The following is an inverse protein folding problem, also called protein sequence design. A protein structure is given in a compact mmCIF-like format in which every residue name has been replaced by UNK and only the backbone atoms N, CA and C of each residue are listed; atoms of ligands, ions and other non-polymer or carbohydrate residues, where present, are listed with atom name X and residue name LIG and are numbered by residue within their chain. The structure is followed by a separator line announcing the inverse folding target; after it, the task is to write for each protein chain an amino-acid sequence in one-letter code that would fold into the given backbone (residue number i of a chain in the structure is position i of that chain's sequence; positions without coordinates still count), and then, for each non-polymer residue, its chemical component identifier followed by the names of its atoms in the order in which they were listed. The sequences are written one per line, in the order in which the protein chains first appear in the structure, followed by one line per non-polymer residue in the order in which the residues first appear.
data_IF_487559180140
#
_entry.id   IF_487559180140
#
_cell.length_a   1.000
_cell.length_b   1.000
_cell.length_c   1.000
_cell.angle_alpha   90.00
_cell.angle_beta   90.00
_cell.angle_gamma   90.00
#
_symmetry.space_group_name_H-M   'P 1'
#
loop_
_entity.id
_entity.type
_entity.pdbx_description
1 polymer ?
#
# COMPACT_ATOMS: atom_id res chain seq x y z
N UNK A 1 -15.35 -16.81 57.79
CA UNK A 1 -14.37 -16.37 57.27
C UNK A 1 -13.03 -16.93 56.23
N UNK A 2 -13.49 -18.10 55.92
CA UNK A 2 -13.02 -18.22 54.67
C UNK A 2 -13.39 -18.30 53.24
N UNK A 3 -15.12 -17.84 53.19
CA UNK A 3 -15.31 -17.43 51.74
C UNK A 3 -14.67 -15.86 51.70
N UNK A 4 -14.54 -14.96 52.94
CA UNK A 4 -13.91 -13.99 52.15
C UNK A 4 -12.45 -14.02 52.10
N UNK A 5 -11.94 -14.54 52.58
CA UNK A 5 -10.46 -14.82 52.17
C UNK A 5 -9.64 -15.22 50.69
N UNK A 6 -10.93 -16.15 50.52
CA UNK A 6 -10.76 -15.90 48.86
C UNK A 6 -11.48 -15.29 47.91
N UNK A 7 -12.57 -14.54 48.77
CA UNK A 7 -12.72 -13.88 48.11
C UNK A 7 -11.40 -12.30 47.64
N UNK A 8 -11.03 -12.60 48.39
CA UNK A 8 -10.25 -11.16 48.41
C UNK A 8 -8.52 -11.64 47.85
N UNK A 9 -8.15 -13.17 48.16
CA UNK A 9 -7.37 -13.89 47.12
C UNK A 9 -7.34 -13.57 45.41
N UNK A 10 -9.00 -13.93 45.16
CA UNK A 10 -9.01 -13.83 43.86
C UNK A 10 -8.93 -12.60 43.38
N UNK A 11 -9.56 -11.53 43.49
CA UNK A 11 -10.06 -10.01 43.74
C UNK A 11 -8.01 -9.54 43.84
N UNK A 12 -7.61 -9.67 44.62
CA UNK A 12 -5.78 -9.58 44.44
C UNK A 12 -5.21 -9.90 43.00
N UNK A 13 -5.36 -11.60 42.65
CA UNK A 13 -5.12 -12.09 41.43
C UNK A 13 -5.43 -11.39 40.43
N UNK A 14 -6.63 -10.87 40.17
CA UNK A 14 -7.25 -10.06 39.01
C UNK A 14 -6.83 -8.76 39.08
N UNK A 15 -6.65 -8.12 40.12
CA UNK A 15 -5.81 -7.09 40.29
C UNK A 15 -4.64 -6.87 39.55
N UNK A 16 -3.62 -7.90 40.41
CA UNK A 16 -2.00 -8.38 40.21
C UNK A 16 -2.18 -8.21 38.17
N UNK A 17 -3.04 -9.37 37.82
CA UNK A 17 -3.11 -9.73 36.17
C UNK A 17 -3.38 -8.40 35.41
N UNK A 18 -4.43 -7.72 36.13
CA UNK A 18 -4.99 -6.30 35.03
C UNK A 18 -3.82 -5.86 35.03
N UNK A 19 -2.85 -5.21 36.39
CA UNK A 19 -2.16 -4.38 35.87
C UNK A 19 -0.57 -4.74 35.07
N UNK A 20 -0.20 -6.15 35.57
CA UNK A 20 0.71 -6.66 34.79
C UNK A 20 0.50 -6.40 33.14
N UNK A 21 -1.03 -6.92 32.75
CA UNK A 21 -1.48 -6.51 31.19
C UNK A 21 -1.21 -5.13 30.93
N UNK A 22 -1.01 -4.27 31.74
CA UNK A 22 -1.10 -2.62 31.42
C UNK A 22 0.15 -2.57 31.29
N UNK A 23 1.32 -3.36 31.71
CA UNK A 23 2.58 -2.77 31.06
C UNK A 23 3.18 -3.70 29.59
N UNK A 24 3.66 -2.98 28.96
CA UNK A 24 4.41 -3.55 27.80
C UNK A 24 5.23 -5.00 28.00
N UNK A 25 6.36 -4.84 28.99
CA UNK A 25 7.49 -5.67 29.71
C UNK A 25 6.77 -6.75 30.30
N UNK A 26 5.37 -6.88 30.65
CA UNK A 26 4.58 -8.04 31.39
C UNK A 26 3.25 -8.58 31.19
N UNK A 27 3.09 -7.95 29.46
CA UNK A 27 1.36 -7.85 29.12
C UNK A 27 1.83 -9.40 28.33
N UNK A 28 1.04 -10.46 28.82
CA UNK A 28 1.54 -11.55 27.77
C UNK A 28 -0.24 -11.87 27.00
N UNK A 29 -1.02 -11.09 26.85
CA UNK A 29 -2.58 -11.51 25.99
C UNK A 29 -1.96 -10.38 24.47
N UNK A 30 -1.47 -11.10 23.53
CA UNK A 30 -1.40 -10.06 22.26
C UNK A 30 -2.31 -9.13 22.44
N UNK A 31 -3.72 -9.12 22.28
CA UNK A 31 -4.62 -7.96 22.61
C UNK A 31 -4.12 -6.69 23.06
N UNK A 32 -3.59 -6.83 24.11
CA UNK A 32 -3.24 -6.22 25.60
C UNK A 32 -1.59 -5.40 24.59
N UNK A 33 -0.93 -6.24 24.27
CA UNK A 33 0.03 -5.90 23.79
C UNK A 33 0.37 -5.03 22.30
N UNK A 34 -0.94 -5.03 21.32
CA UNK A 34 -0.90 -4.62 20.52
C UNK A 34 -1.75 -3.31 20.76
N UNK A 35 -2.64 -3.09 21.45
CA UNK A 35 -2.85 -2.21 21.91
C UNK A 35 -2.48 -0.96 23.05
N UNK A 36 -1.56 -1.46 23.13
CA UNK A 36 -0.47 -0.80 24.26
C UNK A 36 0.75 -0.13 23.24
N UNK A 37 0.96 -0.94 22.22
CA UNK A 37 2.09 -0.72 21.23
C UNK A 37 1.25 0.32 20.25
N UNK A 38 0.31 -0.03 19.92
CA UNK A 38 -0.39 1.27 18.86
C UNK A 38 -0.62 2.58 19.63
N UNK A 39 -0.88 2.99 20.81
CA UNK A 39 -0.92 3.83 21.75
C UNK A 39 0.45 4.49 21.68
N UNK A 40 1.50 3.24 21.83
CA UNK A 40 2.55 4.59 21.51
C UNK A 40 3.24 4.07 19.83
N UNK A 41 2.40 4.72 19.45
CA UNK A 41 2.63 4.86 17.68
C UNK A 41 3.26 4.04 16.66
N UNK A 42 3.92 2.76 17.31
CA UNK A 42 4.09 1.64 16.55
C UNK A 42 3.28 0.50 15.93
N UNK A 43 2.90 0.25 14.69
CA UNK A 43 1.92 -0.54 13.79
C UNK A 43 3.01 -1.56 14.18
N UNK A 44 2.61 -2.72 14.65
CA UNK A 44 3.28 -4.02 14.34
C UNK A 44 3.12 -4.79 12.81
N UNK A 45 4.26 -5.54 12.39
CA UNK A 45 3.84 -6.27 10.97
C UNK A 45 3.40 -7.40 11.39
N UNK A 46 2.82 -8.63 10.85
CA UNK A 46 2.45 -9.76 11.05
C UNK A 46 3.30 -10.75 10.73
N UNK A 47 3.82 -10.49 9.06
CA UNK A 47 4.67 -11.30 8.44
C UNK A 47 5.42 -10.37 7.77
N UNK A 48 7.17 -10.33 7.65
CA UNK A 48 7.71 -9.63 6.80
C UNK A 48 7.81 -10.41 5.60
N UNK A 49 7.70 -10.10 4.18
CA UNK A 49 7.70 -10.85 3.07
C UNK A 49 8.99 -10.86 3.11
N UNK A 50 9.83 -12.32 2.04
CA UNK A 50 11.14 -12.35 1.82
C UNK A 50 11.19 -11.06 0.53
N UNK A 51 12.21 -10.56 0.15
CA UNK A 51 13.15 -9.52 -0.64
C UNK A 51 13.76 -10.40 -1.60
N UNK A 52 13.72 -9.88 -2.77
CA UNK A 52 15.29 -10.02 -3.66
C UNK A 52 15.18 -8.86 -4.28
N UNK A 53 16.50 -8.82 -5.18
CA UNK A 53 17.09 -8.30 -6.56
C UNK A 53 16.93 -8.52 -7.00
N UNK A 54 16.17 -8.97 -8.69
CA UNK A 54 16.45 -9.75 -9.42
C UNK A 54 17.15 -8.95 -10.58
N UNK A 55 17.87 -9.60 -11.11
CA UNK A 55 18.17 -9.44 -13.02
C UNK A 55 17.26 -9.70 -13.84
N UNK A 56 16.81 -8.44 -14.85
CA UNK A 56 15.78 -9.15 -15.19
C UNK A 56 16.74 -8.66 -17.26
N UNK A 57 16.58 -10.05 -18.00
CA UNK A 57 16.97 -9.76 -19.58
C UNK A 57 16.54 -9.27 -20.35
N UNK A 58 16.32 -8.86 -21.43
CA UNK A 58 15.90 -8.70 -22.46
C UNK A 58 16.73 -8.51 -23.80
N UNK A 59 16.66 -9.34 -25.20
CA UNK A 59 17.27 -9.66 -25.84
C UNK A 59 16.70 -8.46 -27.29
N UNK A 60 17.61 -7.22 -27.26
CA UNK A 60 16.94 -6.72 -28.19
C UNK A 60 17.93 -6.14 -30.30
N UNK A 61 17.58 -6.30 -31.29
CA UNK A 61 18.22 -6.25 -31.89
C UNK A 61 19.02 -4.81 -32.22
N UNK A 62 20.25 -5.45 -33.15
CA UNK A 62 21.12 -4.10 -33.55
C UNK A 62 20.49 -3.22 -34.50
N UNK A 63 20.73 -1.83 -34.17
CA UNK A 63 20.35 -0.91 -35.61
C UNK A 63 21.57 0.20 -35.95
N UNK A 64 21.77 0.12 -37.46
CA UNK A 64 22.78 1.24 -37.70
C UNK A 64 23.54 0.42 -38.36
N UNK A 65 24.80 1.03 -39.11
CA UNK A 65 25.67 0.71 -39.93
C UNK A 65 27.58 0.78 -39.65
N UNK A 66 28.18 0.13 -40.27
CA UNK A 66 29.69 0.35 -39.14
C UNK A 66 29.58 0.27 -37.84
N UNK A 67 30.42 1.27 -37.87
CA UNK A 67 31.04 2.25 -36.09
C UNK A 67 30.14 2.45 -35.59
N UNK A 68 28.78 2.42 -36.44
CA UNK A 68 27.52 3.43 -35.44
C UNK A 68 26.15 2.63 -35.28
N UNK A 69 26.87 0.63 -34.88
CA UNK A 69 25.73 0.25 -34.21
C UNK A 69 25.12 0.29 -33.59
N UNK A 70 23.87 0.24 -33.18
CA UNK A 70 23.55 0.56 -31.02
C UNK A 70 22.16 -0.67 -31.50
N UNK A 71 22.01 -0.55 -29.83
CA UNK A 71 20.43 -1.57 -29.29
C UNK A 71 19.55 -0.64 -30.29
N UNK A 72 18.84 -1.16 -30.79
CA UNK A 72 17.41 -0.89 -31.44
C UNK A 72 16.22 -0.53 -30.00
N UNK A 73 16.09 0.17 -29.64
CA UNK A 73 15.37 0.65 -28.75
C UNK A 73 13.97 0.63 -28.62
N UNK A 74 13.74 0.68 -30.00
CA UNK A 74 12.00 0.57 -30.61
C UNK A 74 11.87 -0.82 -29.91
N UNK A 75 12.36 -1.73 -30.04
CA UNK A 75 12.13 -3.64 -29.81
C UNK A 75 12.17 -3.33 -28.14
N UNK A 76 12.48 -2.32 -27.06
CA UNK A 76 13.02 -2.75 -25.81
C UNK A 76 11.27 -1.88 -25.12
N UNK A 77 11.02 -3.47 -24.29
CA UNK A 77 9.70 -3.17 -23.82
C UNK A 77 9.82 -3.02 -22.35
N UNK A 78 8.47 -2.60 -22.08
CA UNK A 78 7.82 -1.75 -20.75
C UNK A 78 7.51 -2.69 -19.95
N UNK A 79 7.39 -3.45 -18.73
CA UNK A 79 7.09 -4.39 -18.17
C UNK A 79 6.57 -3.89 -17.16
N UNK A 80 5.24 -3.36 -17.14
CA UNK A 80 4.49 -3.25 -15.52
C UNK A 80 4.91 -3.86 -14.02
N UNK A 81 4.49 -3.09 -13.66
CA UNK A 81 4.33 -3.83 -12.06
C UNK A 81 3.81 -5.16 -11.83
N UNK A 82 4.31 -5.44 -10.96
CA UNK A 82 3.11 -6.52 -10.90
C UNK A 82 3.44 -8.19 -11.46
N UNK A 83 4.62 -7.95 -12.15
CA UNK A 83 5.21 -9.11 -12.69
C UNK A 83 5.18 -9.99 -11.60
N UNK A 84 4.76 -11.67 -11.95
CA UNK A 84 5.41 -12.78 -10.83
C UNK A 84 6.35 -13.45 -11.18
N UNK A 85 7.40 -13.97 -10.64
CA UNK A 85 8.40 -14.66 -11.17
C UNK A 85 8.53 -15.72 -10.44
N UNK A 86 8.63 -17.24 -10.50
CA UNK A 86 8.48 -18.50 -10.12
C UNK A 86 10.00 -19.14 -9.82
N UNK A 87 10.09 -19.78 -8.53
CA UNK A 87 10.77 -20.33 -8.11
C UNK A 87 10.73 -21.65 -9.19
N UNK A 88 12.24 -22.48 -9.49
CA UNK A 88 12.31 -23.78 -10.40
C UNK A 88 11.85 -24.88 -9.05
N UNK A 89 12.72 -24.62 -7.95
CA UNK A 89 13.13 -25.62 -6.87
C UNK A 89 11.81 -25.60 -6.14
N UNK A 90 11.35 -24.50 -5.53
CA UNK A 90 9.95 -24.39 -4.92
C UNK A 90 8.98 -23.88 -5.49
N UNK A 91 7.93 -25.38 -6.36
CA UNK A 91 6.57 -24.56 -7.25
C UNK A 91 5.50 -23.54 -6.18
N UNK A 92 5.73 -23.59 -5.05
CA UNK A 92 4.47 -22.82 -4.06
C UNK A 92 5.35 -21.24 -3.97
N UNK A 93 6.66 -21.16 -4.07
CA UNK A 93 7.01 -19.52 -4.02
C UNK A 93 6.94 -19.04 -5.04
N UNK A 94 6.67 -17.46 -5.28
CA UNK A 94 6.22 -16.69 -6.29
C UNK A 94 6.89 -15.39 -5.91
N UNK A 95 7.52 -14.86 -6.27
CA UNK A 95 7.44 -13.02 -6.13
C UNK A 95 7.05 -12.14 -6.79
N UNK A 96 6.79 -11.06 -6.41
CA UNK A 96 6.27 -10.73 -7.28
C UNK A 96 6.88 -8.89 -7.31
N UNK A 97 6.99 -8.34 -8.56
CA UNK A 97 8.10 -6.94 -9.01
C UNK A 97 7.44 -6.13 -8.42
N UNK A 98 7.92 -5.10 -7.38
CA UNK A 98 7.19 -3.85 -6.82
C UNK A 98 7.11 -3.01 -8.18
N UNK A 99 7.56 -2.28 -8.80
CA UNK A 99 7.56 -1.79 -9.47
C UNK A 99 7.55 -1.96 -11.00
N UNK A 100 7.42 -0.85 -12.71
CA UNK A 100 7.82 -1.45 -13.28
C UNK A 100 9.21 -1.37 -13.94
N UNK A 101 9.84 -1.93 -14.97
CA UNK A 101 10.80 -2.26 -15.97
C UNK A 101 10.28 -1.58 -16.90
N UNK A 102 11.09 0.17 -17.44
CA UNK A 102 11.49 0.08 -18.81
C UNK A 102 12.96 0.14 -19.37
N UNK A 103 13.00 -0.82 -20.13
CA UNK A 103 14.30 -1.10 -21.00
C UNK A 103 14.96 -0.31 -21.74
N UNK A 104 13.92 0.67 -22.02
CA UNK A 104 14.28 1.78 -22.92
C UNK A 104 14.75 3.29 -22.23
N UNK A 105 14.15 3.30 -21.15
CA UNK A 105 14.79 4.16 -19.86
C UNK A 105 16.01 4.07 -19.52
N UNK A 106 17.42 4.75 -18.89
CA UNK A 106 18.04 4.44 -18.36
C UNK A 106 18.10 5.83 -17.34
N UNK A 107 18.22 5.46 -16.07
CA UNK A 107 18.58 6.75 -14.85
C UNK A 107 19.38 6.22 -14.07
N UNK A 108 19.94 7.35 -13.06
CA UNK A 108 20.88 7.15 -12.26
C UNK A 108 20.78 6.02 -10.88
N UNK A 109 19.07 5.79 -11.16
CA UNK A 109 18.40 5.37 -9.97
C UNK A 109 18.50 3.83 -10.16
N UNK A 110 18.30 3.78 -11.49
CA UNK A 110 17.75 2.20 -12.51
C UNK A 110 18.90 2.27 -13.72
N UNK A 111 20.02 1.47 -13.85
CA UNK A 111 20.77 2.36 -15.18
C UNK A 111 20.08 0.91 -15.94
N UNK A 112 20.34 1.11 -17.27
CA UNK A 112 19.94 0.21 -18.26
C UNK A 112 21.36 -0.58 -18.88
N UNK A 113 21.82 -1.95 -18.20
CA UNK A 113 23.32 -2.21 -18.83
C UNK A 113 23.07 -2.79 -19.85
N UNK A 114 24.05 -2.46 -20.84
CA UNK A 114 24.29 -2.90 -22.58
C UNK A 114 25.06 -3.74 -22.48
N UNK A 115 24.98 -4.90 -23.34
CA UNK A 115 26.71 -5.66 -23.19
C UNK A 115 25.89 -6.44 -25.12
N UNK A 116 26.76 -6.81 -25.88
CA UNK A 116 26.65 -7.48 -26.69
C UNK A 116 26.42 -9.19 -26.34
N UNK A 117 25.17 -9.81 -27.13
CA UNK A 117 24.64 -10.70 -27.33
C UNK A 117 25.53 -11.49 -27.92
N UNK A 118 25.42 -11.23 -29.52
CA UNK A 118 25.52 -11.76 -30.72
C UNK A 118 26.31 -10.69 -31.47
N UNK A 119 27.43 -11.61 -31.87
CA UNK A 119 28.15 -10.96 -33.36
C UNK A 119 28.19 -11.87 -34.41
N UNK A 120 27.87 -11.27 -36.14
CA UNK A 120 27.82 -11.77 -37.18
C UNK A 120 29.30 -12.31 -37.42
N UNK A 121 29.92 -13.16 -37.82
CA UNK A 121 31.37 -14.03 -37.89
C UNK A 121 31.77 -13.06 -39.25
N UNK A 122 30.88 -12.50 -40.04
CA UNK A 122 31.05 -12.70 -41.40
C UNK A 122 31.61 -11.19 -41.56
N UNK A 123 31.08 -10.42 -40.90
CA UNK A 123 31.02 -8.56 -40.49
C UNK A 123 31.51 -7.79 -39.57
N UNK A 124 32.00 -9.07 -38.42
CA UNK A 124 32.18 -8.58 -37.17
C UNK A 124 31.57 -7.36 -36.37
N UNK A 125 30.12 -7.29 -36.37
CA UNK A 125 29.37 -6.30 -35.82
C UNK A 125 28.18 -7.40 -35.00
N UNK A 126 28.28 -6.53 -33.93
CA UNK A 126 26.84 -6.68 -33.63
C UNK A 126 25.10 -7.00 -33.96
N UNK A 127 24.88 -8.16 -33.88
CA UNK A 127 23.40 -8.51 -34.26
C UNK A 127 22.10 -8.18 -33.26
N UNK A 128 22.81 -8.97 -32.06
CA UNK A 128 21.79 -8.78 -31.09
C UNK A 128 22.47 -8.05 -29.85
N UNK A 129 22.34 -7.04 -28.85
CA UNK A 129 22.39 -6.94 -27.72
C UNK A 129 21.40 -7.05 -26.75
N UNK A 130 22.23 -7.04 -25.04
CA UNK A 130 21.34 -7.86 -23.84
C UNK A 130 21.05 -6.70 -23.61
N UNK A 131 20.09 -6.09 -22.99
CA UNK A 131 19.63 -5.03 -22.17
C UNK A 131 19.63 -5.98 -20.55
N UNK A 132 20.29 -5.49 -19.43
CA UNK A 132 19.97 -6.05 -18.23
C UNK A 132 19.17 -4.95 -17.12
N UNK A 133 18.46 -5.11 -16.41
CA UNK A 133 17.96 -4.32 -15.45
C UNK A 133 18.11 -4.66 -14.44
N UNK A 134 18.20 -4.27 -12.68
CA UNK A 134 17.45 -4.41 -11.80
C UNK A 134 16.33 -4.35 -11.45
N UNK A 135 15.77 -5.55 -10.61
CA UNK A 135 14.19 -5.04 -9.81
C UNK A 135 14.13 -5.65 -8.51
N UNK A 136 13.35 -5.02 -7.78
CA UNK A 136 13.44 -5.67 -6.69
C UNK A 136 11.74 -6.12 -6.50
N UNK A 137 11.67 -7.42 -5.99
CA UNK A 137 10.70 -8.41 -6.05
C UNK A 137 10.28 -8.70 -4.60
N UNK A 138 9.09 -9.12 -4.03
CA UNK A 138 8.58 -9.33 -2.64
C UNK A 138 7.85 -10.79 -3.02
N UNK A 139 8.07 -11.93 -2.39
CA UNK A 139 7.43 -12.96 -2.25
C UNK A 139 6.23 -12.89 -1.69
N UNK A 140 5.09 -13.76 -2.17
CA UNK A 140 4.01 -13.95 -1.76
C UNK A 140 2.45 -14.05 -2.88
N UNK A 141 1.70 -14.92 -2.81
CA UNK A 141 0.55 -15.27 -3.38
C UNK A 141 -0.74 -13.56 -3.55
N UNK A 142 -1.26 -13.26 -4.31
CA UNK A 142 -2.26 -12.66 -4.49
C UNK A 142 -3.71 -13.27 -4.06
N UNK A 143 -4.48 -12.93 -2.75
CA UNK A 143 -5.70 -12.96 -3.03
C UNK A 143 -6.76 -12.03 -2.92
N UNK A 144 -8.03 -12.18 -4.00
CA UNK A 144 -9.12 -11.43 -3.57
C UNK A 144 -10.77 -11.86 -2.98
N UNK A 145 -10.71 -10.30 -1.94
CA UNK A 145 -11.92 -10.74 -1.25
C UNK A 145 -12.81 -9.69 -1.57
N UNK A 146 -14.02 -10.25 -1.55
CA UNK A 146 -14.97 -8.30 -1.49
C UNK A 146 -15.90 -8.51 -0.72
N UNK A 147 -16.55 -7.75 -0.64
CA UNK A 147 -16.99 -6.79 1.10
C UNK A 147 -18.33 -5.82 -0.04
N UNK A 148 -19.49 -6.02 0.43
CA UNK A 148 -20.76 -5.35 0.18
C UNK A 148 -21.34 -4.70 1.31
N UNK A 149 -21.24 -3.27 0.71
CA UNK A 149 -21.61 -2.62 1.59
C UNK A 149 -22.94 -1.49 0.83
N UNK A 150 -23.86 -1.69 2.19
CA UNK A 150 -25.57 -0.96 1.46
C UNK A 150 -25.51 0.55 2.11
N UNK A 151 -26.05 0.53 3.49
CA UNK A 151 -25.73 1.84 4.44
C UNK A 151 -24.72 2.63 4.50
N UNK A 152 -24.38 3.78 4.69
CA UNK A 152 -23.01 4.16 5.06
C UNK A 152 -22.60 3.48 6.64
N UNK A 153 -22.33 3.17 7.43
CA UNK A 153 -21.64 2.95 8.79
C UNK A 153 -20.44 3.57 8.94
N UNK A 154 -20.70 4.98 10.08
CA UNK A 154 -19.26 5.37 10.72
C UNK A 154 -18.06 4.94 11.28
N UNK A 155 -16.83 4.78 10.97
CA UNK A 155 -16.17 4.15 11.10
C UNK A 155 -16.13 2.58 11.38
N UNK A 156 -16.36 2.18 10.17
CA UNK A 156 -17.04 0.69 9.94
C UNK A 156 -15.35 -0.17 9.68
N UNK A 157 -15.21 -1.42 10.32
CA UNK A 157 -14.26 -1.67 10.23
C UNK A 157 -14.73 -3.03 9.27
N UNK A 158 -13.93 -4.41 8.56
CA UNK A 158 -13.80 -4.93 8.17
C UNK A 158 -12.73 -5.82 8.47
N UNK A 159 -12.62 -7.16 8.55
CA UNK A 159 -11.73 -7.92 8.88
C UNK A 159 -11.36 -9.12 7.99
N UNK A 160 -9.92 -9.12 7.53
CA UNK A 160 -10.00 -10.14 6.71
C UNK A 160 -9.23 -11.23 7.59
N UNK A 161 -9.57 -12.62 7.96
CA UNK A 161 -9.35 -13.42 8.87
C UNK A 161 -8.84 -14.68 8.08
N UNK A 162 -7.12 -14.12 7.19
CA UNK A 162 -6.35 -15.00 7.02
C UNK A 162 -5.33 -15.27 7.59
N UNK A 163 -4.50 -16.46 7.79
CA UNK A 163 -2.95 -16.35 8.38
C UNK A 163 -1.96 -16.15 7.48
N UNK A 164 -1.14 -15.32 8.27
CA UNK A 164 -0.19 -15.62 6.84
C UNK A 164 -0.17 -14.15 5.66
N UNK A 165 -1.37 -13.06 6.62
CA UNK A 165 -1.53 -12.03 5.58
C UNK A 165 -0.17 -10.59 5.63
N UNK A 166 0.17 -10.55 4.40
CA UNK A 166 1.34 -9.44 4.56
C UNK A 166 1.23 -8.63 4.65
N UNK A 167 -0.04 -7.87 3.49
CA UNK A 167 -0.33 -6.05 3.20
C UNK A 167 -1.03 -6.32 2.30
N UNK A 168 -2.42 -5.61 2.30
CA UNK A 168 -3.33 -5.02 1.56
C UNK A 168 -2.37 -4.60 0.15
N UNK A 169 -2.80 -4.99 -1.39
CA UNK A 169 -1.93 -4.31 -2.75
C UNK A 169 -3.16 -3.18 -3.06
N UNK A 170 -4.64 -3.51 -3.22
CA UNK A 170 -5.58 -2.45 -3.81
C UNK A 170 -6.59 -2.72 -3.20
N UNK A 171 -7.51 -1.68 -2.96
CA UNK A 171 -8.32 -1.67 -2.54
C UNK A 171 -9.84 -1.37 -3.94
N UNK A 172 -10.61 -1.71 -4.69
CA UNK A 172 -11.24 -1.00 -5.48
C UNK A 172 -13.00 -1.10 -5.27
N UNK A 173 -13.35 0.32 -5.64
CA UNK A 173 -14.74 0.06 -5.08
C UNK A 173 -15.84 -0.50 -7.17
N UNK A 174 -17.00 -0.87 -6.85
CA UNK A 174 -17.54 -0.90 -7.82
C UNK A 174 -18.09 0.02 -8.76
N UNK A 175 -17.61 1.50 -8.88
CA UNK A 175 -17.34 2.33 -9.35
C UNK A 175 -16.20 2.51 -10.23
N UNK A 176 -15.25 1.63 -9.91
CA UNK A 176 -13.84 1.82 -10.63
C UNK A 176 -12.62 2.42 -9.84
N UNK A 177 -13.43 3.34 -8.31
CA UNK A 177 -12.42 4.06 -7.71
C UNK A 177 -11.62 3.35 -6.82
N UNK A 178 -10.31 3.98 -6.61
CA UNK A 178 -9.42 3.24 -5.67
C UNK A 178 -9.25 3.80 -4.29
N UNK A 179 -9.40 3.07 -3.27
CA UNK A 179 -9.17 3.60 -2.07
C UNK A 179 -7.76 3.57 -1.47
N UNK A 180 -7.42 4.83 -1.02
CA UNK A 180 -6.16 5.03 -0.44
C UNK A 180 -5.58 4.67 0.72
N UNK A 181 -4.34 3.60 0.66
CA UNK A 181 -4.39 3.24 2.53
C UNK A 181 -3.33 4.76 3.03
N UNK A 182 -3.65 5.30 3.99
CA UNK A 182 -3.09 5.94 5.11
C UNK A 182 -2.91 5.51 6.33
N UNK A 183 -1.87 6.43 6.90
CA UNK A 183 -1.05 6.38 8.42
C UNK A 183 -2.15 6.49 9.16
N UNK A 184 -3.25 7.43 8.97
CA UNK A 184 -4.53 8.07 10.29
C UNK A 184 -5.53 8.19 8.95
N UNK A 185 -6.71 8.09 9.67
CA UNK A 185 -7.85 8.87 8.56
C UNK A 185 -7.97 10.57 8.13
N UNK A 186 -7.26 11.27 9.53
CA UNK A 186 -7.35 12.65 9.58
C UNK A 186 -6.16 13.20 8.13
N UNK A 187 -5.37 12.32 7.33
CA UNK A 187 -4.12 12.36 6.48
C UNK A 187 -5.32 12.59 5.14
N UNK A 188 -5.49 13.66 4.58
CA UNK A 188 -6.44 14.18 3.41
C UNK A 188 -5.45 13.81 1.78
N UNK A 189 -4.34 14.19 1.95
CA UNK A 189 -3.33 14.30 1.27
C UNK A 189 -2.12 13.32 1.24
N UNK A 190 -1.95 13.02 -0.41
CA UNK A 190 -0.67 11.67 -0.20
C UNK A 190 0.25 12.14 -1.20
N UNK A 191 1.31 12.37 -1.24
CA UNK A 191 2.09 12.34 -1.89
C UNK A 191 2.48 10.90 -3.00
N UNK A 192 1.92 10.99 -4.54
CA UNK A 192 2.24 10.25 -5.31
C UNK A 192 3.40 10.24 -6.26
N UNK A 193 4.01 9.33 -6.64
CA UNK A 193 5.54 9.47 -7.41
C UNK A 193 4.45 8.86 -8.52
N UNK A 194 4.75 9.67 -9.54
CA UNK A 194 4.56 9.79 -11.42
C UNK A 194 5.81 9.97 -11.81
N UNK A 195 5.98 9.21 -13.11
CA UNK A 195 7.25 9.23 -13.77
C UNK A 195 7.57 10.56 -14.26
N UNK A 196 8.86 11.10 -14.51
CA UNK A 196 9.41 12.38 -14.87
C UNK A 196 9.53 12.41 -16.82
N UNK A 197 7.91 12.43 -17.55
CA UNK A 197 8.41 12.14 -18.67
C UNK A 197 7.50 13.18 -19.56
N UNK A 198 7.59 13.67 -20.52
CA UNK A 198 6.76 14.81 -21.33
C UNK A 198 5.37 15.28 -21.01
N UNK A 199 4.68 14.30 -20.97
CA UNK A 199 3.16 14.07 -20.55
C UNK A 199 3.21 14.93 -18.93
N UNK A 200 4.29 14.16 -18.08
CA UNK A 200 3.94 14.69 -16.89
C UNK A 200 4.85 16.16 -16.76
N UNK A 201 5.52 16.56 -17.51
CA UNK A 201 6.72 17.54 -17.04
C UNK A 201 7.09 18.11 -18.69
N UNK A 202 6.01 19.03 -18.63
CA UNK A 202 6.94 20.44 -19.67
C UNK A 202 7.99 20.44 -19.92
N UNK A 203 8.76 20.69 -18.68
CA UNK A 203 10.39 21.28 -18.49
C UNK A 203 10.72 20.34 -17.81
N UNK A 204 10.46 19.63 -16.58
CA UNK A 204 11.32 18.42 -16.07
C UNK A 204 12.06 17.24 -16.39
N UNK A 205 10.79 16.88 -17.68
CA UNK A 205 11.38 15.97 -18.10
C UNK A 205 12.88 15.33 -18.61
N UNK A 206 13.51 16.78 -19.23
CA UNK A 206 15.05 16.87 -19.49
C UNK A 206 15.83 16.77 -18.44
N UNK A 207 15.60 16.82 -17.21
CA UNK A 207 16.43 15.78 -16.15
C UNK A 207 16.06 14.72 -15.92
N UNK A 208 15.02 13.83 -16.16
CA UNK A 208 14.81 12.24 -16.30
C UNK A 208 15.87 11.46 -15.72
N UNK A 209 16.94 11.72 -16.55
CA UNK A 209 17.87 10.77 -16.35
C UNK A 209 18.76 11.03 -14.87
N UNK A 210 18.85 12.15 -14.01
CA UNK A 210 18.68 12.13 -12.86
C UNK A 210 18.03 12.02 -11.77
N UNK A 211 16.52 12.75 -12.22
CA UNK A 211 15.04 12.90 -11.76
C UNK A 211 14.48 12.24 -12.66
N UNK A 212 14.35 10.81 -11.89
CA UNK A 212 13.34 9.80 -12.93
C UNK A 212 11.76 9.88 -12.38
N UNK A 213 11.77 10.86 -11.00
CA UNK A 213 10.47 10.93 -10.68
C UNK A 213 10.09 12.09 -9.93
N UNK A 214 8.52 12.51 -9.98
CA UNK A 214 7.93 13.76 -9.76
C UNK A 214 7.65 13.21 -8.26
N UNK A 215 6.93 14.17 -7.07
CA UNK A 215 5.86 13.86 -6.55
C UNK A 215 4.64 14.65 -6.60
N UNK A 216 3.67 14.29 -6.83
CA UNK A 216 2.25 14.75 -7.17
C UNK A 216 1.87 14.50 -5.39
N UNK A 217 0.97 15.55 -5.27
CA UNK A 217 0.30 16.15 -4.05
C UNK A 217 -1.12 15.61 -4.46
N UNK A 218 -1.76 14.43 -3.93
CA UNK A 218 -3.17 14.22 -4.15
C UNK A 218 -3.64 14.30 -3.05
N UNK A 219 -5.39 14.83 -3.62
CA UNK A 219 -6.17 14.07 -2.50
C UNK A 219 -7.01 13.31 -2.36
N UNK A 220 -7.12 12.37 -1.05
CA UNK A 220 -7.51 11.03 -1.32
C UNK A 220 -8.78 11.32 -0.25
N UNK A 221 -10.51 11.51 -0.87
CA UNK A 221 -11.30 11.33 -0.32
C UNK A 221 -11.67 10.19 0.41
N UNK A 222 -11.32 8.72 -0.51
CA UNK A 222 -11.72 7.62 -0.37
C UNK A 222 -10.80 7.22 0.26
N UNK A 223 -10.51 6.77 1.31
CA UNK A 223 -9.34 6.28 2.30
C UNK A 223 -9.14 5.34 3.22
N UNK A 224 -8.44 4.22 4.14
CA UNK A 224 -8.62 3.30 5.21
C UNK A 224 -7.34 3.68 5.78
N UNK A 225 -7.07 2.79 7.00
CA UNK A 225 -6.31 2.56 7.54
C UNK A 225 -6.26 0.71 7.55
N UNK A 226 -5.42 0.16 8.19
CA UNK A 226 -5.12 -1.01 8.59
C UNK A 226 -4.44 -1.06 9.93
N UNK A 227 -4.98 -2.10 10.55
CA UNK A 227 -4.59 -2.22 11.96
C UNK A 227 -3.93 -3.80 11.93
N UNK A 228 -3.57 -4.47 13.01
CA UNK A 228 -3.76 -5.72 13.37
C UNK A 228 -4.84 -6.02 14.61
N UNK A 229 -5.32 -6.42 14.58
CA UNK A 229 -6.25 -6.90 15.74
C UNK A 229 -6.08 -8.51 16.62
N UNK A 230 -6.31 -8.85 17.30
CA UNK A 230 -6.11 -10.11 18.12
C UNK A 230 -5.64 -11.27 16.95
N UNK A 231 -4.52 -12.20 17.48
CA UNK A 231 -3.93 -13.10 16.66
C UNK A 231 -3.98 -12.61 15.37
N UNK A 232 -3.33 -11.60 14.99
CA UNK A 232 -2.71 -11.48 13.79
C UNK A 232 -3.49 -11.42 12.38
N UNK A 233 -4.94 -10.73 13.24
CA UNK A 233 -6.33 -10.50 12.00
C UNK A 233 -5.99 -9.21 11.53
N UNK A 234 -6.06 -8.96 10.49
CA UNK A 234 -5.97 -8.22 9.95
C UNK A 234 -7.35 -6.90 9.67
N UNK A 235 -7.54 -5.86 10.07
CA UNK A 235 -8.45 -4.94 10.28
C UNK A 235 -8.52 -3.91 9.17
N UNK A 236 -9.67 -3.28 8.57
CA UNK A 236 -9.37 -1.99 7.37
C UNK A 236 -10.36 -1.41 7.71
N UNK A 237 -9.86 0.17 8.45
CA UNK A 237 -11.20 1.06 9.03
C UNK A 237 -11.52 1.81 8.60
N UNK A 238 -12.34 2.47 8.05
CA UNK A 238 -12.84 3.38 6.75
C UNK A 238 -13.56 4.79 8.00
N UNK A 239 -13.72 5.89 6.94
CA UNK A 239 -13.85 6.81 7.39
C UNK A 239 -15.36 7.16 8.08
N UNK A 240 -16.04 8.69 8.46
CA UNK A 240 -17.56 8.60 8.95
C UNK A 240 -18.39 9.39 7.91
N UNK A 241 -17.35 10.05 6.82
CA UNK A 241 -18.25 10.94 5.70
C UNK A 241 -19.13 9.80 5.03
N UNK A 242 -20.38 10.76 4.55
CA UNK A 242 -21.29 10.38 3.87
C UNK A 242 -20.96 11.38 2.90
N UNK A 243 -20.96 10.86 1.60
CA UNK A 243 -21.03 11.53 0.12
C UNK A 243 -21.64 12.26 -0.70
N UNK A 244 -23.19 12.47 0.28
CA UNK A 244 -24.17 12.72 0.10
C UNK A 244 -24.35 14.21 1.17
N UNK A 245 -23.71 14.08 1.94
CA UNK A 245 -23.28 15.82 2.55
C UNK A 245 -22.30 16.27 2.61
N UNK A 246 -22.67 17.78 2.84
CA UNK A 246 -21.57 18.73 2.58
C UNK A 246 -20.37 18.31 3.77
N UNK A 247 -19.40 18.84 3.39
CA UNK A 247 -18.08 18.91 3.89
C UNK A 247 -18.31 20.30 4.93
N UNK A 248 -18.27 19.55 6.35
CA UNK A 248 -18.68 20.21 7.45
C UNK A 248 -17.26 20.53 7.97
N UNK A 249 -16.66 21.17 8.40
CA UNK A 249 -16.24 21.71 9.11
C UNK A 249 -16.59 21.45 10.48
N UNK A 250 -14.74 20.37 10.72
CA UNK A 250 -15.25 20.13 12.89
C UNK A 250 -15.14 21.61 13.28
N UNK A 251 -14.78 22.43 12.77
CA UNK A 251 -14.57 23.61 13.84
C UNK A 251 -15.76 24.36 13.38
N UNK A 252 -16.63 24.85 13.92
CA UNK A 252 -17.99 25.57 13.90
C UNK A 252 -16.87 27.06 13.65
N UNK A 253 -17.91 27.21 11.74
CA UNK A 253 -17.96 28.49 11.22
C UNK A 253 -17.71 29.96 12.51
N UNK A 254 -16.84 30.38 12.48
CA UNK A 254 -17.05 31.44 13.93
C UNK A 254 -18.23 32.99 13.41
N UNK A 255 -18.59 33.14 11.77
CA UNK A 255 -19.96 33.56 11.65
C UNK A 255 -20.94 33.18 11.65
N UNK A 256 -20.76 31.20 12.72
CA UNK A 256 -22.18 30.36 12.62
C UNK A 256 -22.04 30.59 14.33
N UNK A 257 -21.15 30.65 15.25
CA UNK A 257 -20.96 30.76 16.31
C UNK A 257 -21.16 32.15 17.54
N UNK A 258 -20.79 33.48 16.24
CA UNK A 258 -20.71 34.41 16.68
C UNK A 258 -22.44 35.36 17.21
N UNK A 259 -22.62 35.31 18.64
CA UNK A 259 -23.36 36.22 18.89
C UNK A 259 -23.87 37.50 18.14
N UNK A 260 -24.75 37.59 17.24
CA UNK A 260 -25.10 38.68 16.81
C UNK A 260 -25.20 39.79 18.05
N UNK A 261 -24.84 40.80 18.57
CA UNK A 261 -24.59 41.73 19.18
C UNK A 261 -25.72 42.46 18.68
N UNK A 262 -26.39 42.30 17.32
CA UNK A 262 -27.61 43.06 17.17
C UNK A 262 -28.81 42.22 16.51
N UNK A 263 -29.35 41.79 17.09
CA UNK A 263 -31.17 41.78 16.78
C UNK A 263 -31.46 41.24 15.24
N UNK A 264 -30.63 40.43 14.66
CA UNK A 264 -31.12 39.91 13.43
C UNK A 264 -30.93 37.97 14.24
N UNK A 265 -32.62 37.55 14.33
CA UNK A 265 -32.64 35.99 14.52
C UNK A 265 -32.15 35.17 13.81
N UNK A 266 -30.78 34.71 14.01
CA UNK A 266 -30.07 33.65 13.12
C UNK A 266 -30.60 32.33 14.10
N UNK A 267 -31.41 31.76 13.66
CA UNK A 267 -32.22 30.50 13.87
C UNK A 267 -30.61 29.50 15.08
N UNK A 268 -30.38 29.60 15.98
CA UNK A 268 -29.49 28.43 16.64
C UNK A 268 -30.02 27.54 16.27
N UNK A 269 -31.04 26.99 15.43
CA UNK A 269 -31.24 25.78 15.00
C UNK A 269 -30.70 24.43 13.83
N UNK A 270 -29.47 25.71 13.42
CA UNK A 270 -28.77 24.80 12.50
C UNK A 270 -26.99 24.83 13.05
N UNK A 271 -26.57 25.58 14.46
CA UNK A 271 -25.18 25.49 14.52
C UNK A 271 -24.89 24.47 15.35
N UNK A 272 -25.68 23.96 16.01
CA UNK A 272 -24.88 22.57 16.86
C UNK A 272 -25.55 20.96 16.61
N UNK A 273 -25.99 20.88 15.70
CA UNK A 273 -26.53 19.35 16.21
C UNK A 273 -25.14 18.72 15.99
N UNK A 274 -24.36 17.62 17.17
CA UNK A 274 -23.59 17.07 17.51
C UNK A 274 -23.59 15.48 16.71
N UNK A 275 -24.91 15.03 16.00
CA UNK A 275 -24.92 14.11 15.09
C UNK A 275 -24.03 14.78 13.78
N UNK A 276 -24.15 15.80 13.12
CA UNK A 276 -23.35 15.51 12.29
C UNK A 276 -22.13 16.04 12.25
N UNK A 277 -21.28 15.83 13.23
CA UNK A 277 -19.75 15.36 13.38
C UNK A 277 -19.38 14.27 13.28
N UNK A 278 -20.39 13.68 13.64
CA UNK A 278 -20.06 11.90 13.67
C UNK A 278 -20.16 11.76 12.03
N UNK A 279 -20.59 12.36 10.83
CA UNK A 279 -20.44 11.74 9.36
C UNK A 279 -19.64 12.91 8.57
N UNK A 280 -18.39 13.56 9.32
CA UNK A 280 -17.73 14.32 8.52
C UNK A 280 -16.66 13.97 7.38
N UNK A 281 -16.51 14.37 6.51
CA UNK A 281 -15.28 14.16 5.13
C UNK A 281 -14.02 14.28 6.41
N UNK A 282 -13.92 14.85 7.10
CA UNK A 282 -12.55 15.08 7.66
C UNK A 282 -11.54 13.71 7.72
N UNK A 283 -12.12 12.75 7.87
CA UNK A 283 -11.42 11.56 8.06
C UNK A 283 -12.11 10.52 7.07
N UNK A 284 -12.38 11.38 6.12
CA UNK A 284 -12.47 9.73 4.94
C UNK A 284 -14.12 9.74 5.02
N UNK A 285 -13.99 9.15 3.93
CA UNK A 285 -15.63 8.77 3.52
C UNK A 285 -16.07 7.39 3.89
N UNK A 286 -16.90 7.09 4.28
CA UNK A 286 -17.53 5.60 4.40
C UNK A 286 -18.04 4.74 3.26
N UNK A 287 -17.99 3.53 3.13
CA UNK A 287 -18.26 3.14 2.04
C UNK A 287 -19.70 2.76 1.74
N UNK A 288 -20.17 3.27 0.69
CA UNK A 288 -21.58 2.91 1.21
C UNK A 288 -22.37 2.73 -0.66
N UNK A 289 -23.46 1.62 -0.44
CA UNK A 289 -23.41 1.38 -1.74
C UNK A 289 -23.03 1.14 -3.13
N UNK A 290 -21.80 0.24 -2.26
CA UNK A 290 -20.52 -0.41 -3.08
C UNK A 290 -20.03 -2.12 -2.61
N UNK A 291 -19.38 -2.53 -4.24
CA UNK A 291 -18.65 -3.54 -3.29
C UNK A 291 -17.41 -3.64 -3.35
N UNK A 292 -16.68 -3.21 -2.38
CA UNK A 292 -15.30 -3.61 -2.52
C UNK A 292 -14.59 -4.19 -2.40
N UNK A 293 -13.94 -4.40 -3.43
CA UNK A 293 -13.01 -5.32 -3.98
C UNK A 293 -11.42 -4.92 -2.95
N UNK A 294 -11.11 -6.24 -2.10
CA UNK A 294 -10.06 -6.19 -1.48
C UNK A 294 -8.98 -6.95 -2.09
N UNK A 295 -7.65 -6.64 -2.75
CA UNK A 295 -6.82 -7.29 -3.18
C UNK A 295 -5.62 -7.43 -2.27
N UNK A 296 -4.67 -8.08 -1.68
CA UNK A 296 -3.81 -8.78 -0.83
C UNK A 296 -3.13 -9.53 -0.88
N UNK A 297 -2.20 -9.78 -0.40
CA UNK A 297 -0.92 -10.80 -0.50
C UNK A 297 -0.61 -11.28 0.68
N UNK A 298 -0.45 -12.23 0.50
CA UNK A 298 -0.28 -13.50 1.62
C UNK A 298 1.08 -14.20 1.38
N UNK A 299 1.89 -14.50 2.43
CA UNK A 299 3.28 -15.00 2.55
C UNK A 299 3.55 -15.90 3.84
N UNK A 300 5.04 -16.50 3.85
CA UNK A 300 4.97 -17.16 4.40
C UNK A 300 6.12 -16.63 5.19
N UNK A 301 6.65 -15.88 4.73
CA UNK A 301 7.51 -15.03 5.53
C UNK A 301 9.25 -15.18 5.12
N UNK A 302 9.57 -15.82 5.79
CA UNK A 302 11.16 -16.17 5.80
C UNK A 302 11.55 -17.65 5.14
N UNK A 303 10.78 -18.14 5.23
CA UNK A 303 10.05 -19.66 4.30
C UNK A 303 10.34 -19.71 2.82
N UNK A 304 9.99 -18.33 2.58
CA UNK A 304 9.60 -17.82 1.10
C UNK A 304 10.97 -17.66 0.42
N UNK A 305 12.20 -17.92 1.26
CA UNK A 305 13.73 -17.34 0.71
C UNK A 305 14.02 -18.91 0.11
N UNK A 306 14.40 -18.43 -1.29
CA UNK A 306 15.12 -19.20 -2.36
C UNK A 306 16.65 -19.45 -2.56
N UNK A 307 17.26 -19.91 -3.04
CA UNK A 307 18.89 -20.14 -3.55
C UNK A 307 18.72 -19.18 -4.26
N UNK A 308 20.20 -18.44 -4.54
CA UNK A 308 20.19 -17.36 -5.65
C UNK A 308 20.48 -18.42 -7.17
N UNK A 309 19.79 -17.44 -7.71
CA UNK A 309 19.66 -17.79 -9.29
C UNK A 309 18.67 -18.62 -9.49
N UNK A 310 17.64 -19.17 -8.54
CA UNK A 310 16.13 -20.07 -8.03
C UNK A 310 14.98 -19.48 -9.29
N UNK A 311 14.95 -18.58 -9.15
CA UNK A 311 14.21 -17.28 -9.77
C UNK A 311 14.29 -17.06 -11.25
N UNK A 312 14.01 -18.49 -11.89
CA UNK A 312 14.02 -18.15 -13.86
C UNK A 312 12.83 -17.95 -14.56
N UNK A 313 11.70 -18.63 -13.78
CA UNK A 313 10.57 -18.24 -14.21
C UNK A 313 9.49 -17.39 -14.29
N UNK A 314 9.05 -16.73 -15.71
CA UNK A 314 8.28 -15.83 -15.28
C UNK A 314 6.26 -16.20 -15.70
N UNK A 315 5.82 -16.69 -14.65
CA UNK A 315 4.31 -16.92 -14.32
C UNK A 315 3.47 -15.71 -15.27
N UNK A 316 3.40 -14.64 -14.80
CA UNK A 316 3.07 -13.87 -15.32
C UNK A 316 3.36 -12.34 -15.36
N UNK A 317 3.30 -11.68 -16.42
CA UNK A 317 3.96 -10.26 -17.06
C UNK A 317 2.74 -9.11 -17.61
N UNK A 318 3.19 -8.20 -17.14
CA UNK A 318 2.05 -7.28 -18.17
C UNK A 318 2.83 -6.37 -19.06
N UNK A 319 2.76 -6.50 -19.94
CA UNK A 319 3.83 -6.11 -21.23
C UNK A 319 3.08 -4.74 -22.44
#
# INVERSE_FOLDING_TARGET
MEMASYVGDVLSFYTDTQLRESLLSTAEENVNLFNIVNSLGYKPKNIIPASVTMDVFQLVPATGVGDNVKPDFDYAMTIGGGMIVGSTDYSDVEFTTIASIDFAFSSSFNPTEISVYQIDENTNQPVYYLLKKQIKATSGKEKVKTFNFTAPKIYDKIKIEEENLVRIKNITDSDGDTWTRVPYLAQDTVFEQIDNNEDNSTYLHQYSGDTPYLLELNRVPKRYITNFEDDGIMVIGFGAGISSNADEEIIPNPDNVGSALYAENQNLDTTLDPSNFLYTKTYGVAPQNTTLTVTYLIGNGIVDNVPAGDLVSVVSSNT
#
